data_IF_670568940887
#
_entry.id   IF_670568940887
#
_cell.length_a   1.000
_cell.length_b   1.000
_cell.length_c   1.000
_cell.angle_alpha   90.00
_cell.angle_beta   90.00
_cell.angle_gamma   90.00
#
_symmetry.space_group_name_H-M   'P 1'
#
loop_
_entity.id
_entity.type
_entity.pdbx_description
1 polymer ?
#
# COMPACT_ATOMS: atom_id res chain seq x y z
N UNK A 1 16.36 -7.55 -5.07
CA UNK A 1 14.36 -7.78 -5.12
C UNK A 1 13.82 -6.33 -5.02
N UNK A 2 13.22 -6.04 -5.77
CA UNK A 2 12.46 -4.60 -6.00
C UNK A 2 11.00 -4.38 -5.48
N UNK A 3 10.79 -3.42 -5.19
CA UNK A 3 9.52 -2.93 -4.33
C UNK A 3 8.34 -2.81 -5.87
N UNK A 4 7.59 -3.53 -6.41
CA UNK A 4 6.39 -3.11 -7.20
C UNK A 4 6.06 -1.37 -7.22
N UNK A 5 5.66 -1.00 -6.09
CA UNK A 5 5.30 0.03 -6.29
C UNK A 5 6.23 1.07 -5.50
N UNK A 6 6.05 2.46 -6.35
CA UNK A 6 7.18 3.64 -6.15
C UNK A 6 6.28 4.93 -4.52
N UNK A 7 6.90 5.70 -4.24
CA UNK A 7 6.51 6.70 -3.45
C UNK A 7 5.72 7.77 -4.67
N UNK A 8 5.13 7.98 -4.03
CA UNK A 8 4.07 8.86 -5.09
C UNK A 8 3.26 7.90 -6.23
N UNK A 9 3.46 7.22 -6.01
CA UNK A 9 2.18 6.04 -7.30
C UNK A 9 0.73 6.04 -6.78
N UNK A 10 0.41 5.94 -7.49
CA UNK A 10 -1.09 6.33 -7.66
C UNK A 10 -1.89 4.84 -7.47
N UNK A 11 -2.64 3.96 -6.27
CA UNK A 11 -2.83 3.33 -6.11
C UNK A 11 -4.50 2.65 -6.05
N UNK A 12 -4.57 1.89 -5.70
CA UNK A 12 -6.28 0.81 -4.74
C UNK A 12 -6.07 0.22 -4.12
N UNK A 13 -6.24 0.87 -2.44
CA UNK A 13 -6.04 -0.54 -1.35
C UNK A 13 -7.33 -1.18 -1.22
N UNK A 14 -6.90 -2.61 -0.72
CA UNK A 14 -8.30 -3.61 -0.84
C UNK A 14 -8.40 -3.19 0.24
N UNK A 15 -10.01 -3.66 -0.10
CA UNK A 15 -11.10 -3.39 1.13
C UNK A 15 -11.16 -4.32 2.26
N UNK A 16 -10.37 -5.44 1.94
CA UNK A 16 -9.86 -6.26 3.12
C UNK A 16 -8.64 -6.40 3.84
N UNK A 17 -7.98 -4.64 3.45
CA UNK A 17 -6.77 -4.17 4.52
C UNK A 17 -7.22 -3.11 5.19
N UNK A 18 -8.56 -2.42 4.49
CA UNK A 18 -8.90 -1.29 5.19
C UNK A 18 -10.27 -1.37 5.82
N UNK A 19 -10.59 -2.27 5.73
CA UNK A 19 -12.03 -2.03 6.27
C UNK A 19 -13.18 -1.60 6.12
N UNK A 20 -13.31 -1.20 5.15
CA UNK A 20 -14.20 0.73 4.38
C UNK A 20 -14.23 0.01 2.88
N UNK A 21 -13.55 -0.84 2.34
CA UNK A 21 -14.15 -0.88 0.55
C UNK A 21 -12.88 -0.78 0.25
N UNK A 22 -12.75 -1.20 -1.04
CA UNK A 22 -11.39 -0.48 -2.02
C UNK A 22 -11.45 1.05 -1.91
N UNK A 23 -10.59 1.36 -1.57
CA UNK A 23 -10.01 2.98 -1.49
C UNK A 23 -8.57 3.38 -1.79
N UNK A 24 -8.79 4.45 -3.52
CA UNK A 24 -7.78 5.18 -3.98
C UNK A 24 -6.88 5.86 -3.08
N UNK A 25 -5.23 5.46 -3.09
CA UNK A 25 -4.52 6.37 -2.52
C UNK A 25 -3.32 6.54 -3.12
N UNK A 26 -2.25 7.02 -2.42
CA UNK A 26 -0.81 7.69 -2.72
C UNK A 26 -0.27 7.13 -1.74
N UNK A 27 0.61 6.03 -2.40
CA UNK A 27 2.13 5.77 -1.59
C UNK A 27 2.83 6.96 -1.21
N UNK A 28 2.99 6.80 0.11
CA UNK A 28 3.98 8.21 0.97
C UNK A 28 5.71 7.50 1.46
N UNK A 29 5.15 6.01 1.68
CA UNK A 29 6.06 5.23 2.31
C UNK A 29 6.46 3.98 1.97
N UNK A 30 7.55 3.36 1.74
CA UNK A 30 7.89 1.84 1.11
C UNK A 30 8.93 1.67 2.27
N UNK A 31 8.37 0.18 2.75
CA UNK A 31 9.43 -0.54 3.73
C UNK A 31 9.71 -1.71 3.25
N UNK A 32 11.01 -2.41 3.67
CA UNK A 32 10.81 -3.76 3.21
C UNK A 32 10.71 -4.74 4.41
N UNK A 33 10.54 -5.61 4.60
CA UNK A 33 10.30 -6.54 6.31
C UNK A 33 11.54 -7.59 5.82
N UNK A 34 12.56 -7.69 6.28
CA UNK A 34 13.26 -8.55 6.19
C UNK A 34 12.93 -10.25 7.17
N UNK A 35 12.36 -9.98 8.02
CA UNK A 35 11.66 -11.53 8.29
C UNK A 35 10.36 -12.17 7.88
N UNK A 36 9.57 -11.55 7.09
CA UNK A 36 8.97 -12.36 6.34
C UNK A 36 9.10 -12.09 4.46
N UNK A 37 10.15 -11.54 3.89
CA UNK A 37 10.43 -10.66 2.86
C UNK A 37 9.96 -10.20 1.90
N UNK A 38 9.00 -9.61 2.12
CA UNK A 38 8.24 -8.42 1.27
C UNK A 38 8.29 -7.23 1.79
N UNK A 39 7.25 -6.38 1.03
CA UNK A 39 7.27 -5.16 0.97
C UNK A 39 6.05 -4.43 1.75
N UNK A 40 5.92 -3.86 2.45
CA UNK A 40 5.02 -2.90 2.91
C UNK A 40 5.06 -1.48 2.56
N UNK A 41 3.62 -0.90 2.57
CA UNK A 41 3.49 0.29 1.99
C UNK A 41 2.76 1.30 2.99
N UNK A 42 2.94 2.56 3.11
CA UNK A 42 2.27 3.07 4.09
C UNK A 42 1.75 4.23 2.91
N UNK A 43 -0.27 4.07 2.63
CA UNK A 43 -0.86 4.68 1.90
C UNK A 43 -1.24 5.84 2.57
N UNK A 44 -1.50 6.93 1.61
CA UNK A 44 -2.51 7.81 2.14
C UNK A 44 -4.01 8.10 1.31
N UNK A 45 -4.89 7.83 1.97
CA UNK A 45 -6.30 8.03 1.29
C UNK A 45 -7.62 9.32 1.92
N UNK A 46 -8.49 9.27 1.67
CA UNK A 46 -9.23 10.49 2.41
C UNK A 46 -9.54 10.14 3.40
N UNK A 47 -9.67 8.91 3.72
CA UNK A 47 -9.96 8.34 4.99
C UNK A 47 -9.17 7.96 6.16
N UNK A 48 -7.84 8.31 5.46
CA UNK A 48 -6.53 8.37 6.66
C UNK A 48 -5.69 7.80 5.92
N UNK A 49 -4.50 7.22 7.10
CA UNK A 49 -3.35 6.66 6.38
C UNK A 49 -3.55 4.63 6.52
N UNK A 50 -3.41 4.26 5.57
CA UNK A 50 -2.82 2.51 5.71
C UNK A 50 -1.50 1.94 5.95
N UNK A 51 -1.18 1.61 6.73
CA UNK A 51 0.08 0.58 6.19
C UNK A 51 -0.27 -0.70 5.73
N UNK A 52 0.32 -1.11 4.71
CA UNK A 52 -0.66 -2.75 4.53
C UNK A 52 0.33 -3.31 3.79
N UNK A 53 0.65 -4.65 3.29
CA UNK A 53 1.39 -5.45 2.90
C UNK A 53 1.22 -5.28 0.56
N UNK A 54 2.12 -5.13 0.25
CA UNK A 54 2.16 -5.43 -1.24
C UNK A 54 0.84 -6.14 -2.02
N UNK A 55 0.83 -6.97 -0.95
CA UNK A 55 -0.52 -8.00 -2.14
C UNK A 55 -1.72 -6.96 -1.87
N UNK A 56 -2.23 -6.15 -1.12
CA UNK A 56 -3.27 -5.71 -1.21
C UNK A 56 -3.50 -4.28 -1.82
N UNK A 57 -2.41 -3.91 -2.75
CA UNK A 57 -2.72 -3.06 -3.75
C UNK A 57 -2.31 -2.99 -5.18
N UNK A 58 -3.21 -2.42 -6.01
CA UNK A 58 -3.01 -2.40 -7.48
C UNK A 58 -2.97 -0.44 -7.88
N UNK A 59 -2.02 -0.99 -8.74
CA UNK A 59 -2.06 -0.04 -9.95
C UNK A 59 -3.48 0.47 -10.63
N UNK A 60 -3.49 2.06 -10.38
CA UNK A 60 -4.41 3.06 -11.52
C UNK A 60 -4.08 3.11 -12.22
#
# INVERSE_FOLDING_TARGET
MEAKFKLFDKVIVSGTATGYGNLEAVIIEVSFDELSKQFFYNTRTDQGRFYVAEKFLKII
#
